data_IF_013984349691
#
_entry.id   IF_013984349691
#
_cell.length_a   1.000
_cell.length_b   1.000
_cell.length_c   1.000
_cell.angle_alpha   90.00
_cell.angle_beta   90.00
_cell.angle_gamma   90.00
#
_symmetry.space_group_name_H-M   'P 1'
#
loop_
_entity.id
_entity.type
_entity.pdbx_description
1 polymer ?
#
# COMPACT_ATOMS: atom_id res chain seq x y z
N UNK A 1 30.55 3.46 -24.69
CA UNK A 1 29.62 2.79 -24.49
C UNK A 1 28.37 2.56 -23.05
N UNK A 2 27.12 2.45 -23.11
CA UNK A 2 26.68 2.32 -21.87
C UNK A 2 26.37 0.99 -21.29
N UNK A 3 27.17 -0.13 -21.98
CA UNK A 3 26.69 -1.24 -21.66
C UNK A 3 26.66 -1.83 -19.78
N UNK A 4 25.49 -2.70 -19.46
CA UNK A 4 25.75 -3.48 -18.31
C UNK A 4 25.22 -1.92 -17.23
N UNK A 5 25.03 -0.96 -17.54
CA UNK A 5 24.47 0.07 -16.42
C UNK A 5 22.95 -0.24 -16.58
N UNK A 6 22.74 -0.70 -15.06
CA UNK A 6 21.53 -1.01 -14.95
C UNK A 6 20.67 -0.27 -14.02
N UNK A 7 21.32 1.16 -13.64
CA UNK A 7 20.84 2.03 -12.81
C UNK A 7 20.55 3.61 -13.57
N UNK A 8 19.61 4.39 -12.99
CA UNK A 8 19.05 5.63 -13.63
C UNK A 8 19.48 6.64 -12.96
N UNK A 9 20.90 7.60 -13.56
CA UNK A 9 21.28 8.84 -13.36
C UNK A 9 19.97 9.30 -12.27
N UNK A 10 19.00 9.55 -13.19
CA UNK A 10 18.17 10.66 -13.27
C UNK A 10 18.04 11.78 -13.19
N UNK A 11 19.25 12.61 -14.06
CA UNK A 11 19.71 13.52 -14.26
C UNK A 11 20.48 14.03 -13.33
N UNK A 12 21.03 13.77 -11.98
CA UNK A 12 21.15 14.18 -11.00
C UNK A 12 22.56 13.67 -10.51
N UNK A 13 24.14 14.21 -9.93
CA UNK A 13 24.96 13.74 -9.58
C UNK A 13 24.28 12.95 -8.12
N UNK A 14 25.68 12.10 -7.64
CA UNK A 14 25.30 10.93 -7.01
C UNK A 14 25.09 11.18 -5.50
N UNK A 15 25.47 12.16 -4.98
CA UNK A 15 24.98 13.12 -3.39
C UNK A 15 23.71 13.50 -3.69
N UNK A 16 23.26 14.22 -4.35
CA UNK A 16 21.97 14.30 -4.66
C UNK A 16 20.85 13.63 -4.80
N UNK A 17 20.98 12.03 -5.75
CA UNK A 17 20.39 11.15 -6.36
C UNK A 17 20.48 10.35 -4.74
N UNK A 18 21.35 9.97 -4.01
CA UNK A 18 21.21 9.06 -2.53
C UNK A 18 20.33 10.22 -2.04
N UNK A 19 20.43 11.95 -1.44
CA UNK A 19 19.66 12.23 -0.44
C UNK A 19 17.79 12.28 -1.12
N UNK A 20 17.90 12.49 -2.14
CA UNK A 20 16.37 12.46 -2.93
C UNK A 20 16.01 10.76 -3.12
N UNK A 21 16.23 9.95 -2.88
CA UNK A 21 15.59 8.90 -3.08
C UNK A 21 15.98 7.97 -1.41
N UNK A 22 16.60 8.78 -0.81
CA UNK A 22 16.27 8.30 0.84
C UNK A 22 14.86 9.71 1.11
N UNK A 23 15.22 10.29 0.95
CA UNK A 23 13.75 11.48 1.21
C UNK A 23 12.03 10.76 0.43
N UNK A 24 12.67 10.55 -0.38
CA UNK A 24 11.34 9.71 -1.43
C UNK A 24 10.44 8.58 -0.29
N UNK A 25 11.91 7.44 -0.03
CA UNK A 25 11.85 6.45 0.91
C UNK A 25 11.26 7.13 1.97
N UNK A 26 11.78 7.41 2.92
CA UNK A 26 10.72 8.21 4.07
C UNK A 26 9.59 8.27 4.21
N UNK A 27 9.11 9.78 2.59
CA UNK A 27 7.58 9.93 2.71
C UNK A 27 6.62 8.77 2.09
N UNK A 28 7.52 7.65 1.37
CA UNK A 28 6.54 6.41 1.05
C UNK A 28 6.23 5.68 2.33
N UNK A 29 7.03 5.62 3.19
CA UNK A 29 7.44 4.40 4.78
C UNK A 29 5.97 5.11 5.85
N UNK A 30 6.00 6.52 5.54
CA UNK A 30 4.97 7.78 6.43
C UNK A 30 3.52 7.59 5.81
N UNK A 31 3.52 7.91 4.28
CA UNK A 31 2.29 8.24 4.04
C UNK A 31 1.52 7.15 3.31
N UNK A 32 2.31 5.77 3.24
CA UNK A 32 1.89 4.27 2.74
C UNK A 32 1.98 4.59 0.75
N UNK A 33 1.55 5.93 0.25
CA UNK A 33 1.33 6.20 -1.11
C UNK A 33 1.91 6.96 -1.11
N UNK A 34 2.60 7.78 -2.34
CA UNK A 34 3.56 9.15 -2.96
C UNK A 34 2.81 8.73 -4.29
N UNK A 35 3.20 10.49 -5.26
CA UNK A 35 2.98 10.46 -6.82
C UNK A 35 4.49 11.01 -7.04
N UNK A 36 4.81 10.81 -8.22
CA UNK A 36 6.01 11.10 -8.76
C UNK A 36 5.99 10.78 -9.85
N UNK A 37 7.65 11.28 -10.42
CA UNK A 37 7.25 10.77 -12.36
C UNK A 37 7.88 9.11 -12.16
N UNK A 38 7.22 8.50 -13.66
CA UNK A 38 7.94 7.28 -13.92
C UNK A 38 9.11 7.00 -13.35
N UNK A 39 9.85 7.78 -14.22
CA UNK A 39 11.78 7.28 -14.01
C UNK A 39 11.72 7.43 -12.49
N UNK A 40 11.50 8.25 -11.56
CA UNK A 40 11.73 8.31 -10.06
C UNK A 40 10.87 6.64 -9.51
N UNK A 41 9.95 6.71 -9.99
CA UNK A 41 8.76 5.61 -9.00
C UNK A 41 9.68 4.03 -9.71
N UNK A 42 10.38 3.88 -10.87
CA UNK A 42 11.00 3.07 -11.10
C UNK A 42 12.52 2.76 -10.17
N UNK A 43 13.05 4.14 -10.13
CA UNK A 43 14.36 4.30 -9.36
C UNK A 43 14.67 4.07 -8.21
N UNK A 44 13.01 4.00 -7.41
CA UNK A 44 12.48 4.08 -6.02
C UNK A 44 12.21 2.84 -5.17
N UNK A 45 11.37 1.91 -6.25
CA UNK A 45 11.29 0.42 -6.22
C UNK A 45 12.28 -0.31 -6.10
N UNK A 46 13.38 -0.14 -6.95
CA UNK A 46 15.40 -0.85 -6.55
C UNK A 46 15.75 -0.37 -5.10
N UNK A 47 15.29 0.77 -5.26
CA UNK A 47 16.03 1.29 -3.36
C UNK A 47 15.16 1.03 -2.14
N UNK A 48 13.90 1.04 -2.12
CA UNK A 48 13.25 0.35 -1.42
C UNK A 48 12.48 -1.10 -0.88
N UNK A 49 12.44 -1.59 -1.91
CA UNK A 49 12.29 -3.09 -1.78
C UNK A 49 13.46 -3.45 -1.20
N UNK A 50 14.76 -3.82 -0.85
CA UNK A 50 15.63 -4.14 -0.17
C UNK A 50 15.38 -4.08 1.64
N UNK A 51 15.16 -2.68 1.81
CA UNK A 51 15.20 -2.08 2.76
C UNK A 51 13.70 -2.84 3.37
N UNK A 52 12.61 -3.12 2.88
CA UNK A 52 11.22 -3.50 3.30
C UNK A 52 11.89 -4.97 3.54
N UNK A 53 13.01 -5.63 2.80
CA UNK A 53 12.96 -7.18 2.88
C UNK A 53 14.04 -7.23 4.55
N UNK A 54 14.91 -6.21 4.95
CA UNK A 54 15.30 -6.36 6.00
C UNK A 54 14.55 -5.94 7.03
N UNK A 55 13.37 -5.33 7.08
CA UNK A 55 12.50 -4.81 7.82
C UNK A 55 12.19 -5.99 8.86
N UNK A 56 11.92 -6.81 7.74
CA UNK A 56 11.23 -8.81 8.71
C UNK A 56 11.79 -9.15 9.32
N UNK A 57 13.09 -8.66 9.76
CA UNK A 57 14.24 -9.45 10.62
C UNK A 57 14.53 -8.02 11.55
N UNK A 58 13.55 -7.84 12.68
CA UNK A 58 13.99 -6.85 13.84
C UNK A 58 15.26 -7.61 14.60
N UNK A 59 16.46 -6.92 14.13
CA UNK A 59 17.74 -7.16 14.63
C UNK A 59 18.04 -5.82 14.52
N UNK A 60 19.35 -5.83 15.74
CA UNK A 60 20.10 -4.23 16.16
C UNK A 60 20.87 -3.85 14.95
N UNK A 61 21.68 -5.01 14.02
CA UNK A 61 21.87 -4.69 12.48
C UNK A 61 21.61 -4.17 11.87
N UNK A 62 20.08 -5.06 11.31
CA UNK A 62 19.32 -4.55 10.16
C UNK A 62 19.11 -3.31 10.83
N UNK A 63 18.32 -2.83 11.65
CA UNK A 63 18.10 -1.64 11.94
C UNK A 63 18.76 -0.40 11.42
N UNK A 64 20.14 -0.36 11.87
CA UNK A 64 21.47 -0.04 12.22
C UNK A 64 21.60 0.32 10.61
N UNK A 65 21.47 -0.68 10.06
CA UNK A 65 21.92 -0.88 7.71
C UNK A 65 20.83 0.03 7.38
N UNK A 66 19.62 -0.31 7.57
CA UNK A 66 18.50 0.65 7.13
C UNK A 66 18.80 1.93 7.57
N UNK A 67 18.91 2.76 8.61
CA UNK A 67 19.35 3.57 8.87
C UNK A 67 20.07 4.37 8.51
N UNK A 68 21.51 3.71 8.25
CA UNK A 68 22.31 4.28 7.18
C UNK A 68 21.81 4.56 5.50
N UNK A 69 20.67 4.18 5.24
CA UNK A 69 19.93 4.44 4.14
C UNK A 69 19.02 5.54 4.32
N UNK A 70 17.92 5.64 5.08
CA UNK A 70 17.27 6.44 5.20
C UNK A 70 17.43 7.51 5.89
N UNK A 71 18.26 7.71 6.76
CA UNK A 71 18.53 8.49 7.88
C UNK A 71 17.37 9.31 9.04
N UNK A 72 16.12 8.66 8.60
CA UNK A 72 15.28 9.25 9.83
C UNK A 72 15.26 8.28 10.31
N UNK A 73 14.79 8.16 11.93
CA UNK A 73 14.40 7.37 13.03
C UNK A 73 13.15 7.30 12.85
N UNK A 74 12.20 7.98 12.71
CA UNK A 74 10.88 8.19 12.43
C UNK A 74 10.46 7.04 11.63
N UNK A 75 11.06 7.06 10.50
CA UNK A 75 10.70 5.77 9.12
C UNK A 75 11.26 4.72 9.55
N UNK A 76 12.20 4.76 10.32
CA UNK A 76 12.98 3.48 10.84
C UNK A 76 11.77 2.31 11.54
N UNK A 77 11.41 3.73 12.69
CA UNK A 77 10.58 3.29 13.72
C UNK A 77 9.12 2.85 12.93
N UNK A 78 8.85 3.51 12.00
CA UNK A 78 7.72 3.21 11.46
C UNK A 78 7.52 1.75 10.44
N UNK A 79 8.70 1.46 9.90
CA UNK A 79 9.06 0.47 8.65
C UNK A 79 9.14 -0.79 9.66
N UNK A 80 9.91 -0.69 11.29
CA UNK A 80 10.41 -1.92 11.68
C UNK A 80 8.71 -2.59 12.54
N UNK A 81 7.80 -1.47 12.41
CA UNK A 81 6.53 -1.65 13.92
C UNK A 81 5.59 -2.25 13.08
N UNK A 82 5.17 -1.31 11.94
CA UNK A 82 4.01 -1.37 11.30
C UNK A 82 4.14 -2.29 10.36
N UNK A 83 4.69 -1.98 9.28
CA UNK A 83 5.03 -2.02 7.59
C UNK A 83 5.50 -3.29 7.58
N UNK A 84 6.50 -3.45 8.83
CA UNK A 84 7.11 -5.05 8.41
C UNK A 84 6.43 -6.21 8.90
N UNK A 85 5.53 -5.99 9.98
CA UNK A 85 4.28 -6.66 10.56
C UNK A 85 3.35 -7.33 9.21
N UNK A 86 2.55 -6.30 8.41
CA UNK A 86 1.59 -6.31 7.34
C UNK A 86 2.58 -7.06 5.99
N UNK A 87 3.69 -6.72 5.92
CA UNK A 87 4.35 -7.66 4.77
C UNK A 87 4.80 -8.44 5.06
N UNK A 88 5.01 -9.60 6.17
CA UNK A 88 5.88 -10.49 6.63
C UNK A 88 5.86 -11.84 5.80
N UNK A 89 4.29 -12.20 5.69
CA UNK A 89 4.24 -13.38 5.03
C UNK A 89 4.65 -13.47 3.08
N UNK A 90 4.75 -11.92 2.67
CA UNK A 90 4.78 -11.58 1.44
C UNK A 90 6.31 -11.78 0.58
N UNK A 91 6.50 -12.99 -0.24
CA UNK A 91 7.97 -13.70 -0.74
C UNK A 91 8.69 -11.99 -1.33
N UNK A 92 8.07 -10.94 -1.91
CA UNK A 92 8.47 -10.07 -2.72
C UNK A 92 7.39 -9.06 -3.33
N UNK A 93 8.02 -8.15 -3.79
CA UNK A 93 7.42 -6.77 -4.49
C UNK A 93 5.94 -6.45 -3.82
N UNK A 94 6.63 -5.48 -2.86
CA UNK A 94 6.22 -4.99 -1.52
C UNK A 94 5.46 -3.42 -2.54
N UNK A 95 5.94 -2.80 -2.97
CA UNK A 95 5.75 -1.96 -3.82
C UNK A 95 5.12 -1.49 -5.18
N UNK A 96 3.81 -1.43 -5.27
CA UNK A 96 3.08 -1.24 -7.07
C UNK A 96 3.75 0.07 -7.15
N UNK A 97 3.50 0.24 -8.83
CA UNK A 97 3.72 1.51 -9.47
C UNK A 97 2.34 1.57 -9.88
N UNK A 98 1.48 2.03 -10.10
CA UNK A 98 0.75 2.79 -10.94
C UNK A 98 0.81 3.78 -11.52
N UNK A 99 0.48 3.76 -13.17
CA UNK A 99 0.76 4.74 -14.00
C UNK A 99 -0.20 5.73 -13.79
N UNK A 100 -0.51 7.01 -13.87
CA UNK A 100 -1.62 7.85 -13.53
C UNK A 100 -2.02 8.10 -15.08
N UNK A 101 -0.97 9.39 -15.64
CA UNK A 101 -0.89 10.11 -16.84
C UNK A 101 0.46 11.10 -17.32
N UNK A 102 0.33 11.97 -17.92
CA UNK A 102 0.97 12.86 -17.96
C UNK A 102 1.02 14.33 -17.35
N UNK A 103 2.09 15.21 -16.91
CA UNK A 103 1.61 16.13 -16.17
C UNK A 103 1.48 17.39 -16.61
N UNK A 104 0.47 18.16 -16.87
CA UNK A 104 0.70 19.65 -17.61
C UNK A 104 1.89 20.47 -17.28
N UNK A 105 2.26 21.10 -18.70
CA UNK A 105 3.48 22.07 -18.48
C UNK A 105 4.41 21.53 -19.24
N UNK A 106 5.13 20.64 -18.48
CA UNK A 106 5.90 19.37 -19.16
C UNK A 106 6.08 18.00 -19.64
N UNK A 107 4.58 17.99 -19.64
CA UNK A 107 4.80 16.42 -20.32
C UNK A 107 5.27 14.97 -19.42
N UNK A 108 5.48 15.45 -18.50
CA UNK A 108 6.59 14.40 -17.79
C UNK A 108 5.14 13.18 -17.47
N UNK A 109 5.85 11.47 -17.67
CA UNK A 109 4.60 10.69 -17.07
C UNK A 109 4.99 10.75 -15.87
N UNK A 110 3.52 10.51 -15.24
CA UNK A 110 3.61 10.23 -13.73
C UNK A 110 3.22 8.89 -13.28
N UNK A 111 3.78 8.67 -12.24
CA UNK A 111 2.70 7.57 -11.37
C UNK A 111 2.75 7.53 -9.83
N UNK A 112 1.82 7.12 -9.58
CA UNK A 112 1.55 6.38 -8.21
C UNK A 112 2.17 5.44 -7.68
N UNK A 113 3.21 5.71 -6.51
CA UNK A 113 4.41 4.36 -6.10
C UNK A 113 3.26 4.04 -4.55
N UNK A 114 2.79 3.02 -4.14
CA UNK A 114 2.11 2.27 -3.24
C UNK A 114 2.38 1.28 -2.65
N UNK A 115 2.40 1.54 -1.37
CA UNK A 115 2.97 -0.30 -0.72
C UNK A 115 1.57 -1.33 -0.70
N UNK A 116 1.69 -2.19 -1.00
CA UNK A 116 0.57 -3.48 -1.99
C UNK A 116 -0.39 -3.58 -0.91
N UNK A 117 0.78 -3.92 0.46
CA UNK A 117 -0.58 -4.24 2.12
C UNK A 117 -1.47 -3.20 2.76
N UNK A 118 -1.33 -2.17 2.47
CA UNK A 118 -2.10 -1.02 2.85
C UNK A 118 -3.20 -0.35 1.73
N UNK A 119 -3.72 -1.29 0.76
CA UNK A 119 -4.55 -0.81 -0.59
C UNK A 119 -5.53 -2.24 -0.13
N UNK A 120 -6.66 -2.36 0.06
CA UNK A 120 -7.49 -3.15 0.83
C UNK A 120 -8.78 -2.95 -0.33
N UNK A 121 -8.59 -1.97 -1.30
CA UNK A 121 -9.35 -1.78 -2.24
C UNK A 121 -9.33 -2.19 -3.74
N UNK A 122 -7.94 -2.31 -3.76
CA UNK A 122 -7.60 -2.66 -5.23
C UNK A 122 -6.66 -3.89 -5.08
N UNK A 123 -8.36 -5.05 -5.45
CA UNK A 123 -7.22 -6.44 -6.24
C UNK A 123 -7.53 -6.54 -7.25
N UNK A 124 -6.41 -6.51 -7.97
CA UNK A 124 -6.42 -6.83 -9.49
C UNK A 124 -6.90 -8.21 -10.01
N UNK A 125 -6.66 -9.27 -8.90
CA UNK A 125 -6.87 -10.77 -9.29
C UNK A 125 -7.93 -10.83 -9.05
N UNK A 126 -9.04 -10.40 -7.52
CA UNK A 126 -10.07 -9.91 -7.57
C UNK A 126 -11.09 -11.07 -6.73
N UNK A 127 -10.44 -11.76 -5.72
CA UNK A 127 -11.13 -12.53 -4.55
C UNK A 127 -12.52 -11.67 -4.35
N UNK A 128 -13.21 -11.28 -5.04
CA UNK A 128 -14.84 -10.60 -4.86
C UNK A 128 -15.63 -11.94 -4.04
N UNK A 129 -15.94 -11.71 -3.03
CA UNK A 129 -16.92 -12.20 -2.38
C UNK A 129 -18.14 -12.17 -3.25
N UNK A 130 -18.69 -13.45 -3.31
CA UNK A 130 -20.08 -13.64 -4.28
C UNK A 130 -20.96 -12.64 -3.53
N UNK A 131 -21.23 -11.64 -4.14
CA UNK A 131 -22.94 -10.68 -3.34
C UNK A 131 -24.09 -12.12 -3.85
N UNK A 132 -24.00 -12.57 -2.50
CA UNK A 132 -25.29 -13.45 -2.66
C UNK A 132 -26.39 -12.35 -2.72
N UNK A 133 -26.78 -11.88 -3.95
CA UNK A 133 -28.38 -11.26 -4.16
C UNK A 133 -29.31 -12.04 -3.76
N UNK A 134 -29.72 -11.64 -1.80
CA UNK A 134 -30.63 -12.54 -1.00
C UNK A 134 -31.62 -11.26 -2.02
N UNK A 135 -32.19 -11.82 -3.51
CA UNK A 135 -33.65 -11.54 -3.78
C UNK A 135 -34.30 -12.70 -3.89
N UNK A 136 -34.75 -13.19 -2.50
CA UNK A 136 -35.51 -14.49 -2.26
C UNK A 136 -36.33 -13.75 -0.89
N UNK A 137 -37.53 -13.46 -1.14
CA UNK A 137 -38.46 -13.57 -0.13
C UNK A 137 -39.73 -12.42 -1.11
N UNK A 138 -41.12 -13.17 -2.20
CA UNK A 138 -41.77 -12.79 -2.24
C UNK A 138 -42.32 -14.04 -3.02
N UNK A 139 -43.25 -14.32 -2.21
CA UNK A 139 -44.20 -15.22 -2.87
C UNK A 139 -44.05 -16.10 -2.19
N UNK A 140 -44.83 -16.55 -0.26
CA UNK A 140 -45.83 -17.95 -0.17
C UNK A 140 -45.97 -17.33 1.06
N UNK A 141 -47.19 -17.13 1.62
CA UNK A 141 -48.16 -18.08 0.85
C UNK A 141 -49.48 -17.38 1.53
N UNK A 142 -50.80 -17.48 1.06
CA UNK A 142 -52.02 -18.39 1.57
C UNK A 142 -52.81 -17.24 2.57
N UNK A 143 -53.77 -16.78 2.46
CA UNK A 143 -55.08 -16.33 3.32
C UNK A 143 -55.49 -17.53 4.57
N UNK A 144 -55.60 -17.65 5.65
CA UNK A 144 -56.72 -17.63 6.61
C UNK A 144 -56.46 -16.41 8.23
N UNK A 145 -57.06 -15.98 8.24
CA UNK A 145 -58.31 -15.46 8.85
C UNK A 145 -58.46 -15.94 10.87
N UNK A 146 -58.41 -15.07 11.73
CA UNK A 146 -58.74 -13.95 12.30
C UNK A 146 -59.00 -13.67 13.38
N UNK A 147 -59.10 -12.41 14.27
CA UNK A 147 -59.18 -12.71 15.89
C UNK A 147 -57.71 -12.81 16.64
N UNK A 148 -57.66 -11.97 17.40
CA UNK A 148 -58.64 -10.20 18.20
C UNK A 148 -57.33 -10.15 19.07
N UNK A 149 -57.65 -8.63 19.49
CA UNK A 149 -56.71 -7.19 20.66
C UNK A 149 -56.45 -8.06 21.80
N UNK A 150 -55.64 -7.35 22.11
CA UNK A 150 -55.24 -6.44 23.18
C UNK A 150 -53.77 -6.03 23.67
N UNK A 151 -53.86 -4.82 24.23
CA UNK A 151 -52.28 -4.04 24.53
C UNK A 151 -52.10 -4.84 26.15
N UNK A 152 -50.93 -4.89 26.52
CA UNK A 152 -50.25 -4.48 27.56
C UNK A 152 -48.60 -4.31 27.64
N UNK A 153 -47.84 -3.57 28.08
CA UNK A 153 -46.79 -3.03 28.56
C UNK A 153 -45.90 -3.98 29.16
N UNK A 154 -44.61 -3.53 29.70
CA UNK A 154 -43.67 -4.15 30.24
C UNK A 154 -43.61 -4.45 31.72
N UNK A 155 -42.58 -5.86 31.70
CA UNK A 155 -41.64 -5.67 32.73
C UNK A 155 -40.85 -7.09 32.78
N UNK A 156 -39.37 -6.91 32.71
CA UNK A 156 -38.33 -6.94 34.04
C UNK A 156 -38.37 -8.40 33.71
N UNK A 157 -36.86 -9.20 33.15
CA UNK A 157 -35.60 -9.51 33.63
C UNK A 157 -35.18 -10.05 32.84
#
# INVERSE_FOLDING_TARGET
MRHGKKFNHLGRKTAHRKAMLSNMACSLIEHKRINTTEAKAKALRKFVEPLITKSKEDTTHNRRVVFSYLRSKEAVTELFKEISVKVAERPGGYVRIIKLGNRQGDNAPMAMVELVDYNELYDPKGNKAKKTTRRSRRGGAKKVEAAVETQTSQEEE
#
